data_IF_594881388618
#
_entry.id   IF_594881388618
#
_cell.length_a   1.000
_cell.length_b   1.000
_cell.length_c   1.000
_cell.angle_alpha   90.00
_cell.angle_beta   90.00
_cell.angle_gamma   90.00
#
_symmetry.space_group_name_H-M   'P 1'
#
loop_
_entity.id
_entity.type
_entity.pdbx_description
1 polymer ?
#
# COMPACT_ATOMS: atom_id res chain seq x y z
N UNK A 1 3.54 -28.07 -16.26
CA UNK A 1 3.68 -29.59 -15.82
C UNK A 1 2.41 -29.52 -15.06
N UNK A 2 1.95 -30.49 -14.69
CA UNK A 2 0.80 -30.55 -13.61
C UNK A 2 0.85 -32.02 -12.94
N UNK A 3 1.12 -31.70 -11.62
CA UNK A 3 1.00 -32.78 -10.44
C UNK A 3 0.68 -33.12 -9.35
N UNK A 4 0.17 -34.11 -9.04
CA UNK A 4 -0.41 -34.48 -7.87
C UNK A 4 0.59 -34.73 -6.41
N UNK A 5 0.09 -33.69 -5.54
CA UNK A 5 1.35 -34.22 -4.28
C UNK A 5 0.70 -35.06 -3.48
N UNK A 6 1.95 -35.10 -2.76
CA UNK A 6 1.77 -36.25 -1.40
C UNK A 6 0.17 -35.94 -0.49
N UNK A 7 0.38 -34.44 -0.21
CA UNK A 7 -0.73 -33.79 0.68
C UNK A 7 -2.30 -34.02 0.15
N UNK A 8 -2.21 -34.54 -1.46
CA UNK A 8 -3.36 -34.72 -1.75
C UNK A 8 -3.57 -33.66 -2.88
N UNK A 9 -3.06 -32.38 -3.07
CA UNK A 9 -3.41 -31.28 -3.86
C UNK A 9 -2.77 -31.20 -4.98
N UNK A 10 -3.32 -30.56 -6.40
CA UNK A 10 -2.62 -30.68 -7.44
C UNK A 10 -1.63 -29.21 -7.50
N UNK A 11 -0.48 -29.32 -8.22
CA UNK A 11 0.70 -28.26 -8.47
C UNK A 11 0.99 -28.29 -9.51
N UNK A 12 0.60 -27.30 -9.94
CA UNK A 12 1.35 -26.62 -11.93
C UNK A 12 2.14 -25.52 -11.52
N UNK A 13 3.06 -25.49 -12.65
CA UNK A 13 3.96 -24.07 -12.51
C UNK A 13 4.13 -23.86 -13.59
N UNK A 14 3.82 -22.52 -13.89
CA UNK A 14 4.37 -21.92 -15.23
C UNK A 14 5.41 -20.58 -14.81
N UNK A 15 5.88 -20.25 -16.43
CA UNK A 15 7.51 -19.37 -16.60
C UNK A 15 6.57 -17.83 -16.35
N UNK A 16 7.44 -17.07 -15.70
CA UNK A 16 6.22 -15.48 -15.51
C UNK A 16 7.45 -14.74 -16.20
N UNK A 17 9.04 -15.28 -16.05
CA UNK A 17 10.22 -14.86 -16.57
C UNK A 17 11.50 -15.21 -16.66
N UNK A 18 12.81 -14.74 -16.59
CA UNK A 18 13.66 -15.41 -16.60
C UNK A 18 14.76 -14.41 -16.04
N UNK A 19 15.47 -15.35 -15.22
CA UNK A 19 17.10 -14.62 -14.72
C UNK A 19 17.95 -13.97 -15.78
N UNK A 20 18.77 -12.85 -15.03
CA UNK A 20 19.81 -12.45 -15.98
C UNK A 20 20.83 -13.93 -16.21
N UNK A 21 20.95 -15.48 -15.80
CA UNK A 21 21.68 -16.32 -16.58
C UNK A 21 20.49 -16.85 -17.22
N UNK A 22 19.46 -16.73 -17.46
CA UNK A 22 18.45 -17.14 -18.87
C UNK A 22 17.79 -18.35 -17.76
N UNK A 23 17.42 -18.33 -16.45
CA UNK A 23 16.94 -19.78 -16.35
C UNK A 23 15.59 -19.30 -15.87
N UNK A 24 14.12 -19.81 -16.22
CA UNK A 24 13.04 -19.40 -15.96
C UNK A 24 12.76 -18.99 -14.72
N UNK A 25 11.77 -18.03 -14.31
CA UNK A 25 11.70 -18.01 -12.81
C UNK A 25 9.74 -18.36 -13.07
N UNK A 26 9.41 -19.44 -12.02
CA UNK A 26 8.36 -20.08 -11.80
C UNK A 26 7.56 -19.51 -10.94
N UNK A 27 5.89 -19.71 -11.09
CA UNK A 27 5.18 -19.41 -10.39
C UNK A 27 4.25 -20.71 -10.32
N UNK A 28 4.46 -21.27 -9.00
CA UNK A 28 3.44 -22.21 -8.30
C UNK A 28 2.34 -21.78 -8.38
N UNK A 29 1.20 -22.45 -8.54
CA UNK A 29 -0.50 -22.62 -8.15
C UNK A 29 -1.22 -23.77 -8.02
N UNK A 30 -2.12 -24.07 -6.70
CA UNK A 30 -2.58 -25.11 -5.93
C UNK A 30 -4.20 -24.52 -5.74
N UNK A 31 -4.71 -26.06 -5.99
CA UNK A 31 -5.69 -26.25 -5.79
C UNK A 31 -6.18 -27.94 -5.72
N UNK A 32 -7.29 -27.94 -4.90
CA UNK A 32 -7.66 -28.92 -3.90
C UNK A 32 -8.11 -30.13 -5.47
N UNK A 33 -8.44 -29.85 -6.37
CA UNK A 33 -8.45 -30.48 -8.00
C UNK A 33 -8.16 -30.09 -9.04
N UNK A 34 -8.30 -31.37 -9.98
CA UNK A 34 -7.35 -30.73 -11.11
C UNK A 34 -8.08 -29.94 -12.52
N UNK A 35 -9.79 -29.77 -12.43
CA UNK A 35 -10.07 -28.82 -12.97
C UNK A 35 -9.97 -27.49 -12.21
N UNK A 36 -10.25 -27.27 -11.28
CA UNK A 36 -10.15 -26.14 -10.49
C UNK A 36 -8.05 -25.61 -10.55
N UNK A 37 -7.47 -26.39 -10.70
CA UNK A 37 -6.19 -26.41 -10.91
C UNK A 37 -5.67 -25.57 -12.49
N UNK A 38 -6.80 -25.95 -13.54
CA UNK A 38 -6.29 -25.61 -15.12
C UNK A 38 -7.01 -24.51 -15.12
N UNK A 39 -8.02 -24.14 -14.26
CA UNK A 39 -8.82 -22.95 -14.08
C UNK A 39 -7.74 -21.72 -13.61
N UNK A 40 -6.97 -21.93 -13.07
CA UNK A 40 -6.59 -20.79 -11.97
C UNK A 40 -5.20 -20.62 -12.41
N UNK A 41 -4.93 -21.95 -13.19
CA UNK A 41 -3.49 -21.82 -14.54
C UNK A 41 -3.86 -20.84 -15.62
N UNK A 42 -4.79 -21.20 -16.42
CA UNK A 42 -5.63 -20.44 -17.19
C UNK A 42 -5.73 -18.36 -16.70
N UNK A 43 -6.04 -18.71 -15.76
CA UNK A 43 -5.86 -17.07 -15.21
C UNK A 43 -5.15 -16.64 -14.93
N UNK A 44 -3.80 -17.54 -14.44
CA UNK A 44 -2.67 -17.19 -14.07
C UNK A 44 -1.67 -16.66 -15.74
N UNK A 45 -1.86 -18.03 -16.77
CA UNK A 45 -1.61 -17.38 -17.57
C UNK A 45 -1.77 -16.03 -18.36
N UNK A 46 -2.96 -15.69 -18.23
CA UNK A 46 -3.97 -14.29 -18.50
C UNK A 46 -3.14 -13.33 -17.92
N UNK A 47 -2.94 -13.69 -16.88
CA UNK A 47 -2.40 -12.17 -15.69
C UNK A 47 -1.15 -11.77 -16.14
N UNK A 48 -0.10 -13.01 -16.69
CA UNK A 48 1.80 -13.26 -17.07
C UNK A 48 1.58 -13.17 -18.35
N UNK A 49 0.54 -13.08 -19.72
CA UNK A 49 0.45 -13.05 -20.60
C UNK A 49 1.45 -11.77 -21.27
N UNK A 50 2.58 -11.88 -22.03
CA UNK A 50 3.38 -10.46 -22.44
C UNK A 50 3.73 -9.43 -21.21
N UNK A 51 4.20 -10.46 -20.08
CA UNK A 51 4.81 -9.79 -19.06
C UNK A 51 6.10 -10.77 -18.34
N UNK A 52 7.39 -10.05 -18.37
CA UNK A 52 8.86 -11.18 -18.06
C UNK A 52 8.91 -10.52 -16.72
N UNK A 53 8.57 -11.12 -15.47
CA UNK A 53 8.41 -10.61 -14.14
C UNK A 53 10.77 -10.59 -13.98
N UNK A 54 11.30 -9.60 -13.09
CA UNK A 54 12.46 -10.18 -12.77
C UNK A 54 12.89 -10.39 -11.39
N UNK A 55 13.86 -11.13 -10.88
CA UNK A 55 14.10 -11.58 -9.80
C UNK A 55 13.62 -10.98 -8.65
N UNK A 56 13.44 -9.90 -8.25
CA UNK A 56 13.00 -8.59 -7.89
C UNK A 56 11.77 -9.40 -7.23
N UNK A 57 10.89 -9.99 -8.18
CA UNK A 57 9.29 -10.32 -7.62
C UNK A 57 9.69 -11.29 -6.94
N UNK A 58 10.24 -11.98 -6.39
CA UNK A 58 10.02 -12.71 -5.03
C UNK A 58 10.74 -12.07 -3.40
N UNK A 59 10.94 -10.51 -3.66
CA UNK A 59 11.33 -9.54 -2.77
C UNK A 59 9.79 -9.38 -1.63
N UNK A 60 9.88 -8.87 -0.47
CA UNK A 60 8.68 -8.98 -0.03
C UNK A 60 7.90 -7.64 -0.29
N UNK A 61 7.19 -7.23 0.31
CA UNK A 61 6.56 -6.10 -0.07
C UNK A 61 6.93 -5.00 0.80
N UNK A 62 7.73 -5.37 2.13
CA UNK A 62 8.55 -4.45 3.15
C UNK A 62 9.84 -4.08 2.23
N UNK A 63 10.68 -5.27 1.94
CA UNK A 63 11.81 -4.65 1.09
C UNK A 63 11.56 -4.08 -0.14
N UNK A 64 10.90 -4.30 -0.90
CA UNK A 64 10.36 -3.52 -2.28
C UNK A 64 9.77 -2.01 -1.41
N UNK A 65 9.43 -1.86 -0.63
CA UNK A 65 8.76 -0.34 -0.39
C UNK A 65 9.89 0.22 0.43
N UNK A 66 11.49 -0.51 0.91
CA UNK A 66 12.33 0.21 1.49
C UNK A 66 13.17 0.75 0.39
N UNK A 67 13.56 -0.55 -0.53
CA UNK A 67 14.12 0.24 -1.88
C UNK A 67 13.73 0.75 -2.68
N UNK A 68 12.12 1.11 -2.65
CA UNK A 68 11.61 1.99 -3.71
C UNK A 68 11.69 3.62 -2.69
N UNK A 69 11.87 3.88 -1.86
CA UNK A 69 11.98 4.82 0.03
C UNK A 69 13.22 5.37 -0.99
N UNK A 70 14.49 4.34 -1.28
CA UNK A 70 15.80 4.93 -1.40
C UNK A 70 16.02 5.55 -2.82
N UNK A 71 15.53 4.58 -3.97
CA UNK A 71 15.66 4.63 -5.52
C UNK A 71 15.09 6.26 -5.61
N UNK A 72 14.14 6.26 -5.47
CA UNK A 72 12.72 6.69 -6.23
C UNK A 72 12.27 8.44 -5.00
N UNK A 73 12.02 7.42 -4.10
CA UNK A 73 11.55 8.68 -2.70
C UNK A 73 12.78 9.27 -2.45
N UNK A 74 13.42 9.17 -2.16
CA UNK A 74 14.57 10.25 -1.84
C UNK A 74 15.26 11.35 -3.04
N UNK A 75 15.53 10.87 -4.17
CA UNK A 75 15.40 11.64 -5.52
C UNK A 75 14.44 11.83 -5.69
N UNK A 76 12.95 11.79 -5.56
CA UNK A 76 11.88 12.74 -5.93
C UNK A 76 10.99 13.29 -4.63
N UNK A 77 10.56 13.25 -4.23
CA UNK A 77 9.95 13.60 -2.56
C UNK A 77 10.37 14.89 -1.95
N UNK A 78 9.86 16.21 -1.68
CA UNK A 78 9.86 16.92 -0.45
C UNK A 78 10.18 16.19 1.10
N UNK A 79 11.22 16.95 1.69
CA UNK A 79 11.34 16.01 2.95
C UNK A 79 10.44 15.97 3.77
N UNK A 80 9.51 16.89 3.96
CA UNK A 80 8.56 16.77 4.83
C UNK A 80 7.65 15.40 4.52
N UNK A 81 7.21 15.03 2.94
CA UNK A 81 6.84 14.10 2.39
C UNK A 81 7.71 12.72 2.45
N UNK A 82 8.68 12.91 2.23
CA UNK A 82 9.36 11.77 2.64
C UNK A 82 9.07 11.09 3.86
N UNK A 83 9.33 12.00 4.81
CA UNK A 83 8.86 11.14 6.42
C UNK A 83 7.93 10.90 6.70
N UNK A 84 6.57 11.55 5.54
CA UNK A 84 5.27 10.71 6.48
C UNK A 84 4.95 9.37 5.33
N UNK A 85 6.28 9.12 4.35
CA UNK A 85 5.81 8.11 3.61
C UNK A 85 6.54 6.98 4.12
N UNK A 86 7.89 7.68 4.86
CA UNK A 86 8.60 6.15 5.84
C UNK A 86 7.82 6.16 7.16
N UNK A 87 6.64 6.99 7.98
CA UNK A 87 5.85 6.58 8.64
C UNK A 87 4.69 5.90 8.44
N UNK A 88 4.02 6.09 6.69
CA UNK A 88 3.12 4.91 6.70
C UNK A 88 3.26 3.99 6.38
N UNK A 89 4.58 3.81 5.61
CA UNK A 89 5.53 2.34 5.43
C UNK A 89 5.27 1.61 6.70
N UNK A 90 6.10 2.25 7.87
CA UNK A 90 6.69 1.48 9.30
C UNK A 90 5.24 1.52 9.66
N UNK A 91 4.78 2.16 10.31
CA UNK A 91 2.90 2.11 11.14
C UNK A 91 2.23 1.58 10.07
N UNK A 92 1.75 1.48 9.28
CA UNK A 92 0.30 1.21 8.50
C UNK A 92 0.57 -0.05 7.30
N UNK A 93 2.08 -0.18 6.77
CA UNK A 93 1.88 -0.95 5.82
C UNK A 93 2.55 -2.21 6.19
N UNK A 94 3.69 -2.06 7.09
CA UNK A 94 4.67 -3.36 6.85
C UNK A 94 4.43 -4.35 8.29
N UNK A 95 3.52 -3.74 9.32
CA UNK A 95 2.81 -4.53 10.34
C UNK A 95 1.82 -5.46 9.78
N UNK A 96 1.00 -5.37 8.50
CA UNK A 96 0.09 -6.17 8.34
C UNK A 96 0.30 -6.95 7.00
N UNK A 97 1.01 -6.59 5.64
CA UNK A 97 1.70 -6.66 4.74
C UNK A 97 3.22 -7.03 4.56
N UNK A 98 4.05 -6.18 5.07
CA UNK A 98 5.47 -6.33 4.94
C UNK A 98 6.18 -7.69 4.59
N UNK A 99 5.66 -8.70 5.06
CA UNK A 99 6.11 -9.89 5.22
C UNK A 99 5.75 -10.95 3.81
N UNK A 100 4.99 -10.15 3.20
CA UNK A 100 3.90 -11.09 1.92
C UNK A 100 5.09 -10.68 0.45
N UNK A 101 5.30 -11.86 -0.24
CA UNK A 101 6.08 -11.83 -1.26
C UNK A 101 5.05 -10.61 -1.98
N UNK A 102 5.75 -9.28 -2.62
CA UNK A 102 4.80 -8.38 -3.36
C UNK A 102 4.48 -8.94 -4.68
N UNK A 103 5.26 -9.92 -5.28
CA UNK A 103 3.98 -10.44 -6.39
C UNK A 103 3.23 -11.65 -6.05
N UNK A 104 2.84 -11.12 -5.06
CA UNK A 104 1.85 -12.63 -4.31
C UNK A 104 0.63 -11.42 -3.61
N UNK A 105 0.84 -9.95 -3.70
CA UNK A 105 -0.09 -9.01 -3.14
C UNK A 105 -1.36 -9.12 -3.84
N UNK A 106 -2.55 -9.26 -3.42
CA UNK A 106 -3.75 -9.23 -4.01
C UNK A 106 -4.65 -7.99 -4.12
N UNK A 107 -5.50 -7.60 -4.56
CA UNK A 107 -6.75 -6.48 -4.32
C UNK A 107 -7.29 -6.85 -2.59
N UNK A 108 -7.57 -7.86 -2.34
CA UNK A 108 -8.26 -8.21 -1.35
C UNK A 108 -7.54 -7.99 -0.30
N UNK A 109 -5.96 -8.31 -0.26
CA UNK A 109 -5.36 -8.04 0.89
C UNK A 109 -5.34 -6.61 1.24
N UNK A 110 -4.81 -5.91 -0.31
CA UNK A 110 -5.15 -4.02 -0.13
C UNK A 110 -6.32 -3.81 0.78
N UNK A 111 -7.66 -4.18 0.31
CA UNK A 111 -8.87 -4.11 0.59
C UNK A 111 -8.91 -4.45 2.00
N UNK A 112 -8.38 -5.43 2.96
CA UNK A 112 -8.54 -5.82 3.97
C UNK A 112 -7.40 -4.88 5.21
N UNK A 113 -5.88 -4.45 4.35
CA UNK A 113 -5.68 -3.61 4.76
C UNK A 113 -6.38 -2.36 5.11
N UNK A 114 -7.24 -1.73 4.29
CA UNK A 114 -7.55 -0.29 4.35
C UNK A 114 -9.22 -0.26 5.03
N UNK A 115 -9.57 -1.83 5.29
CA UNK A 115 -10.62 -2.01 6.52
C UNK A 115 -10.18 -2.01 7.61
N UNK A 116 -8.83 -2.71 7.67
CA UNK A 116 -8.14 -3.26 9.34
C UNK A 116 -7.76 -1.10 10.15
N UNK A 117 -7.04 -0.51 8.82
CA UNK A 117 -6.52 0.79 9.37
C UNK A 117 -7.67 1.69 9.51
N UNK A 118 -8.78 1.40 8.85
CA UNK A 118 -10.18 2.16 9.15
C UNK A 118 -10.41 1.98 10.57
N UNK A 119 -10.58 0.96 11.20
CA UNK A 119 -11.00 0.43 12.39
C UNK A 119 -10.19 0.49 13.55
N UNK A 120 -8.66 -0.06 13.36
CA UNK A 120 -7.64 -0.31 13.91
C UNK A 120 -6.06 0.45 13.79
N UNK A 121 -6.05 1.19 13.08
CA UNK A 121 -5.01 1.73 12.44
C UNK A 121 -4.33 2.92 13.20
N UNK A 122 -5.10 3.04 13.68
CA UNK A 122 -4.24 4.49 15.20
C UNK A 122 -3.42 3.99 16.29
N UNK A 123 -1.98 3.88 16.09
CA UNK A 123 -1.04 3.88 16.87
C UNK A 123 -1.42 4.32 17.97
N UNK A 124 -1.76 5.41 18.43
CA UNK A 124 -2.16 5.94 19.83
C UNK A 124 -3.65 6.21 19.61
N UNK A 125 -4.63 5.87 20.97
CA UNK A 125 -6.48 5.57 21.24
C UNK A 125 -6.25 7.54 21.06
N UNK A 126 -6.78 7.77 20.52
CA UNK A 126 -7.88 9.16 20.72
C UNK A 126 -8.93 9.25 21.42
N UNK A 127 -9.31 10.21 22.08
CA UNK A 127 -10.47 9.77 23.47
C UNK A 127 -11.84 9.94 22.42
N UNK A 128 -11.92 10.44 21.82
CA UNK A 128 -13.17 10.44 20.42
C UNK A 128 -12.98 9.94 18.92
N UNK A 129 -12.06 9.47 18.47
CA UNK A 129 -12.01 8.69 17.65
C UNK A 129 -11.20 7.01 17.96
N UNK A 130 -10.81 6.67 19.43
CA UNK A 130 -10.27 5.48 19.45
C UNK A 130 -8.91 5.54 18.72
N UNK A 131 -9.18 4.28 18.21
CA UNK A 131 -7.67 3.71 17.51
C UNK A 131 -8.31 3.57 15.51
N UNK A 132 -9.73 4.61 15.44
CA UNK A 132 -10.02 4.52 13.65
C UNK A 132 -8.83 5.52 13.08
N UNK A 133 -8.80 5.37 11.82
CA UNK A 133 -7.89 6.41 10.58
C UNK A 133 -9.27 7.54 10.50
N UNK A 134 -8.83 8.20 9.68
CA UNK A 134 -9.76 9.21 9.17
C UNK A 134 -9.32 8.56 7.35
N UNK A 135 -10.74 9.17 6.89
CA UNK A 135 -10.60 8.56 6.03
C UNK A 135 -9.30 9.02 4.80
N UNK A 136 -9.46 10.22 4.92
CA UNK A 136 -8.78 11.39 4.14
C UNK A 136 -6.87 10.89 4.49
N UNK A 137 -6.52 9.76 5.79
CA UNK A 137 -5.55 9.04 6.02
C UNK A 137 -5.05 8.23 5.55
N UNK A 138 -5.95 7.26 5.23
CA UNK A 138 -6.31 5.85 4.49
C UNK A 138 -6.26 6.26 3.03
N UNK A 139 -6.52 7.33 2.34
CA UNK A 139 -6.43 7.56 1.20
C UNK A 139 -5.31 8.51 0.92
N UNK A 140 -4.64 9.34 1.90
CA UNK A 140 -2.58 9.49 1.68
C UNK A 140 -2.26 8.07 1.35
N UNK A 141 -2.48 7.25 2.16
CA UNK A 141 -1.61 5.70 2.45
C UNK A 141 -1.93 4.92 1.12
N UNK A 142 -3.34 5.09 0.60
CA UNK A 142 -3.83 4.66 -1.04
C UNK A 142 -2.71 5.29 -1.85
N UNK A 143 -2.84 6.60 -1.79
CA UNK A 143 -2.24 7.05 -2.74
C UNK A 143 -0.83 7.03 -2.81
N UNK A 144 0.15 6.81 -1.79
CA UNK A 144 1.61 6.37 -1.75
C UNK A 144 1.96 4.88 -2.26
N UNK A 145 1.00 3.86 -1.57
CA UNK A 145 0.98 2.74 -2.00
C UNK A 145 0.69 2.40 -3.32
N UNK A 146 -0.36 2.99 -4.14
CA UNK A 146 -0.53 3.05 -5.58
C UNK A 146 0.60 3.19 -6.26
N UNK A 147 1.09 4.62 -5.77
CA UNK A 147 2.49 5.09 -6.52
C UNK A 147 3.78 3.91 -6.76
N UNK A 148 3.81 3.74 -5.21
CA UNK A 148 5.01 2.72 -5.31
C UNK A 148 4.83 1.24 -5.88
N UNK A 149 3.57 0.71 -5.83
CA UNK A 149 2.91 -0.33 -6.77
C UNK A 149 2.82 -0.10 -8.37
N UNK A 150 2.91 0.84 -8.81
CA UNK A 150 2.79 1.41 -10.39
C UNK A 150 3.88 1.36 -10.48
N UNK A 151 5.29 2.11 -10.09
CA UNK A 151 6.40 1.85 -9.81
C UNK A 151 7.30 0.66 -10.21
N UNK A 152 6.57 -0.71 -9.14
CA UNK A 152 6.75 -1.81 -9.30
C UNK A 152 6.66 -2.92 -10.50
N UNK A 153 5.15 -2.31 -11.06
CA UNK A 153 4.73 -2.79 -12.45
C UNK A 153 5.53 -2.19 -13.75
N UNK A 154 6.09 -1.09 -13.48
CA UNK A 154 7.09 -0.29 -14.55
C UNK A 154 7.98 -1.53 -14.50
N UNK A 155 8.55 -1.64 -13.63
CA UNK A 155 10.14 -2.35 -13.66
C UNK A 155 9.73 -3.92 -13.82
N UNK A 156 8.67 -4.45 -13.97
CA UNK A 156 8.22 -5.39 -13.75
C UNK A 156 8.62 -6.63 -12.95
N UNK A 157 8.91 -5.86 -11.52
CA UNK A 157 8.32 -6.49 -10.28
C UNK A 157 7.49 -7.28 -9.90
N UNK A 158 6.04 -6.55 -10.60
CA UNK A 158 4.70 -7.41 -10.05
C UNK A 158 3.96 -7.16 -11.75
N UNK A 159 3.21 -8.16 -12.00
CA UNK A 159 2.35 -7.73 -13.49
C UNK A 159 1.12 -6.95 -13.39
N UNK A 160 0.68 -6.66 -12.60
CA UNK A 160 -0.48 -5.34 -11.97
C UNK A 160 -0.20 -4.70 -10.91
N UNK A 161 -0.87 -3.72 -10.72
CA UNK A 161 -1.20 -2.96 -9.85
C UNK A 161 -2.09 -3.44 -8.63
N UNK A 162 -1.95 -4.26 -7.08
CA UNK A 162 -2.94 -4.35 -7.19
C UNK A 162 -3.92 -3.68 -6.13
N UNK A 163 -3.64 -1.86 -6.12
CA UNK A 163 -4.33 -1.04 -5.85
C UNK A 163 -5.39 -0.55 -6.83
N UNK A 164 -5.42 -0.95 -8.01
CA UNK A 164 -6.15 -0.91 -9.02
C UNK A 164 -7.47 -1.12 -8.76
N UNK A 165 -8.36 -0.62 -8.95
CA UNK A 165 -10.13 -0.81 -8.58
C UNK A 165 -10.17 -1.58 -7.17
N UNK A 166 -9.07 -0.83 -6.29
CA UNK A 166 -9.45 -1.46 -4.82
C UNK A 166 -10.69 -0.44 -4.21
N UNK A 167 -11.62 -0.24 -3.28
CA UNK A 167 -12.31 0.73 -2.98
C UNK A 167 -11.78 1.30 -1.71
N UNK A 168 -11.63 2.71 -1.43
CA UNK A 168 -11.21 3.63 -1.06
C UNK A 168 -12.23 4.51 -0.74
N UNK A 169 -12.13 5.23 1.23
CA UNK A 169 -12.90 5.16 1.57
C UNK A 169 -12.80 6.92 0.91
N UNK A 170 -14.30 7.23 0.46
CA UNK A 170 -14.75 8.68 0.13
C UNK A 170 -13.92 9.50 1.44
N UNK A 171 -13.23 10.76 1.49
CA UNK A 171 -12.86 11.63 2.08
C UNK A 171 -13.93 12.49 2.39
N UNK A 172 -14.70 12.88 3.80
CA UNK A 172 -16.07 13.49 4.11
C UNK A 172 -15.02 15.05 4.80
N UNK A 173 -14.99 16.17 4.09
CA UNK A 173 -14.61 17.19 4.18
C UNK A 173 -15.69 17.87 4.99
N UNK A 174 -15.42 18.15 6.26
CA UNK A 174 -16.25 19.01 7.15
C UNK A 174 -15.74 19.81 6.83
N UNK A 175 -17.03 20.58 6.85
CA UNK A 175 -17.22 21.95 6.46
C UNK A 175 -16.27 23.09 7.75
N UNK A 176 -15.26 23.73 7.16
CA UNK A 176 -14.51 24.55 8.03
C UNK A 176 -15.49 25.37 8.89
N UNK A 177 -15.20 25.65 10.20
CA UNK A 177 -15.67 26.68 11.05
C UNK A 177 -14.75 27.55 11.12
N UNK A 178 -15.83 29.01 10.87
CA UNK A 178 -15.15 30.36 10.73
C UNK A 178 -15.40 30.94 11.99
N UNK A 179 -14.33 31.48 11.97
CA UNK A 179 -15.04 32.10 13.73
C UNK A 179 -15.79 33.47 13.44
N UNK A 180 -16.85 33.61 14.63
CA UNK A 180 -17.38 34.77 14.48
C UNK A 180 -16.60 35.66 14.59
N UNK A 181 -17.03 37.24 14.55
CA UNK A 181 -16.57 38.71 15.02
C UNK A 181 -16.34 38.35 16.72
N UNK A 182 -16.87 37.92 17.51
CA UNK A 182 -16.90 38.13 18.97
C UNK A 182 -16.27 36.71 19.12
N UNK A 183 -15.50 35.68 18.51
CA UNK A 183 -14.74 34.61 18.73
C UNK A 183 -13.69 35.03 18.43
N UNK A 184 -13.62 35.82 17.20
CA UNK A 184 -12.35 36.24 16.22
C UNK A 184 -11.54 37.80 17.36
N UNK A 185 -12.55 38.71 18.08
CA UNK A 185 -11.70 39.58 19.01
C UNK A 185 -11.78 38.84 20.61
N UNK A 186 -12.01 38.04 20.71
CA UNK A 186 -11.50 37.15 21.85
C UNK A 186 -10.17 36.50 21.82
N UNK A 187 -10.13 36.11 20.61
CA UNK A 187 -9.05 35.32 20.49
C UNK A 187 -7.78 36.39 19.87
N UNK A 188 -7.77 37.50 19.58
CA UNK A 188 -6.78 38.51 19.16
C UNK A 188 -6.74 39.32 20.28
N UNK A 189 -7.36 39.15 21.48
CA UNK A 189 -7.37 39.36 23.02
C UNK A 189 -6.08 38.53 23.81
N UNK A 190 -6.55 37.47 23.63
CA UNK A 190 -5.70 36.13 23.78
C UNK A 190 -3.93 36.17 23.43
N UNK A 191 -3.85 36.29 21.86
CA UNK A 191 -3.29 36.64 21.25
C UNK A 191 -1.98 37.81 21.31
N UNK A 192 -2.69 39.23 22.06
CA UNK A 192 -2.18 40.17 22.03
C UNK A 192 -1.14 40.15 23.97
N UNK A 193 -1.66 39.36 24.68
CA UNK A 193 -1.36 39.15 25.88
C UNK A 193 0.07 38.01 25.60
N UNK A 194 0.35 37.91 24.31
CA UNK A 194 1.86 36.73 24.00
C UNK A 194 2.71 37.62 23.30
N UNK A 195 3.84 37.84 23.52
CA UNK A 195 4.69 38.37 22.80
C UNK A 195 5.00 37.84 21.71
N UNK A 196 5.29 36.32 21.10
CA UNK A 196 5.79 35.41 20.45
C UNK A 196 4.38 35.48 18.55
N UNK A 197 3.19 34.95 19.90
CA UNK A 197 2.16 34.96 18.77
C UNK A 197 1.38 36.04 18.23
N UNK A 198 2.15 37.66 18.95
CA UNK A 198 1.49 38.48 18.42
C UNK A 198 2.04 38.91 17.43
N UNK A 199 3.39 38.79 17.42
CA UNK A 199 4.16 39.57 16.26
C UNK A 199 3.78 38.13 15.06
N UNK A 200 3.26 37.30 15.36
CA UNK A 200 2.78 36.07 14.14
C UNK A 200 1.53 36.45 13.29
N UNK A 201 0.17 36.98 14.21
CA UNK A 201 -1.02 37.29 13.78
C UNK A 201 -1.03 38.49 13.63
N UNK A 202 -0.02 39.92 13.87
CA UNK A 202 -0.33 41.28 12.87
C UNK A 202 0.64 41.02 12.24
#
# INVERSE_FOLDING_TARGET
MVRKREDGRWEGRIVVGHKANGDPIFRHVYAKTQKALTEKLHQSIECYQDVELTEDSRMTLGEWLDRWMEDYGAATLRPNTLRSYEQFIRCYIKPYLGDKIVSRVTRMDIQKLYRKLKHEGRVHEHPEYGHELSDTMVLRIHAMLHRCLKDAEAAHVIARNPTDGAMVPKANHRPKQILTKEQMDTFLAAVDRNEIWRDFFY
#
